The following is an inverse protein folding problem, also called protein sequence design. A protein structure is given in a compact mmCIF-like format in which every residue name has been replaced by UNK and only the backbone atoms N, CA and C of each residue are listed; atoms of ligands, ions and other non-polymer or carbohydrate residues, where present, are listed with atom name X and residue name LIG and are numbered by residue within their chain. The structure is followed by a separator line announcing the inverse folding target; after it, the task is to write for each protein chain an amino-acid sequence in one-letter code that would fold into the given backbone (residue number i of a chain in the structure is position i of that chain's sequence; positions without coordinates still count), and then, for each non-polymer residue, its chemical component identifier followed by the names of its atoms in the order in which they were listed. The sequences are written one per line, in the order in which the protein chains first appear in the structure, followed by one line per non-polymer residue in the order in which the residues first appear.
data_IF_823905892687
#
_entry.id   IF_823905892687
#
_cell.length_a   1.000
_cell.length_b   1.000
_cell.length_c   1.000
_cell.angle_alpha   90.00
_cell.angle_beta   90.00
_cell.angle_gamma   90.00
#
_symmetry.space_group_name_H-M   'P 1'
#
loop_
_entity.id
_entity.type
_entity.pdbx_description
1 polymer ?
#
# COMPACT_ATOMS: atom_id res chain seq x y z
N UNK A 1 0.11 16.30 -1.78
CA UNK A 1 0.54 15.36 -0.84
C UNK A 1 1.45 14.40 -1.58
N UNK A 2 2.50 14.18 -0.91
CA UNK A 2 2.85 13.28 -1.95
C UNK A 2 2.68 11.85 -0.93
N UNK A 3 2.68 10.57 -1.59
CA UNK A 3 2.40 9.26 -0.89
C UNK A 3 3.61 8.44 -0.28
N UNK A 4 3.87 8.27 0.66
CA UNK A 4 4.65 7.64 1.53
C UNK A 4 4.97 6.55 1.81
N UNK A 5 5.73 5.77 1.73
CA UNK A 5 6.37 4.32 1.47
C UNK A 5 5.90 4.10 3.25
N UNK A 6 4.93 3.21 3.81
CA UNK A 6 4.75 2.47 5.10
C UNK A 6 5.47 1.41 5.10
N UNK A 7 5.47 0.96 6.73
CA UNK A 7 6.09 -0.37 7.28
C UNK A 7 5.09 -1.37 6.71
N UNK A 8 5.73 -2.67 6.64
CA UNK A 8 5.75 -4.07 6.06
C UNK A 8 4.17 -3.97 6.94
N UNK A 9 4.20 -3.38 8.37
CA UNK A 9 3.19 -3.97 9.45
C UNK A 9 2.41 -3.14 9.62
N UNK A 10 2.59 -1.94 9.20
CA UNK A 10 1.18 -0.61 9.34
C UNK A 10 0.38 -0.88 9.50
N UNK A 11 -0.77 -0.24 10.16
CA UNK A 11 -1.83 -0.46 10.00
C UNK A 11 -2.71 -0.08 9.41
N UNK A 12 -4.09 -0.47 8.93
CA UNK A 12 -4.94 -0.13 7.90
C UNK A 12 -5.16 1.52 7.89
N UNK A 13 -5.42 2.21 8.84
CA UNK A 13 -5.60 3.50 9.31
C UNK A 13 -4.97 3.87 8.65
N UNK A 14 -3.24 3.95 8.71
CA UNK A 14 -2.23 4.94 7.66
C UNK A 14 -2.50 5.01 6.56
N UNK A 15 -3.09 3.54 5.99
CA UNK A 15 -3.02 3.79 4.18
C UNK A 15 -4.77 4.73 4.02
N UNK A 16 -5.36 4.67 4.83
CA UNK A 16 -6.89 5.06 4.77
C UNK A 16 -6.66 6.36 5.32
N UNK A 17 -5.77 6.87 5.98
CA UNK A 17 -4.96 8.66 6.42
C UNK A 17 -4.32 9.05 4.96
N UNK A 18 -3.72 8.72 4.59
CA UNK A 18 -3.21 8.67 2.91
C UNK A 18 -4.44 8.98 1.60
N UNK A 19 -4.49 8.06 1.79
CA UNK A 19 -6.01 8.37 1.06
C UNK A 19 -7.27 9.52 1.55
N UNK A 20 -7.59 9.76 2.46
CA UNK A 20 -8.23 11.05 2.85
C UNK A 20 -7.02 12.14 2.60
N UNK A 21 -6.23 12.11 2.70
CA UNK A 21 -5.32 13.21 2.69
C UNK A 21 -4.90 14.03 1.49
N UNK A 22 -5.07 12.51 0.14
CA UNK A 22 -4.83 13.03 -1.17
C UNK A 22 -6.29 13.55 -1.56
N UNK A 23 -7.48 12.91 -0.97
CA UNK A 23 -8.83 13.88 -1.35
C UNK A 23 -8.78 14.82 -1.30
N UNK A 24 -8.63 15.35 0.57
CA UNK A 24 -8.43 16.91 0.61
C UNK A 24 -6.85 17.65 -0.29
N UNK A 25 -6.03 16.95 -0.57
CA UNK A 25 -5.02 17.62 -1.34
C UNK A 25 -5.77 17.90 -2.88
N UNK A 26 -6.76 16.99 -3.13
CA UNK A 26 -7.95 17.51 -4.44
C UNK A 26 -8.70 18.42 -4.52
N UNK A 27 -8.96 19.06 -3.10
CA UNK A 27 -10.26 20.08 -2.97
C UNK A 27 -9.43 21.22 -2.67
N UNK A 28 -8.25 21.03 -2.10
CA UNK A 28 -7.62 22.31 -2.38
C UNK A 28 -6.74 22.99 -3.51
N UNK A 29 -6.79 21.60 -4.90
CA UNK A 29 -6.28 21.83 -5.49
C UNK A 29 -4.64 22.14 -5.70
N UNK A 30 -4.07 21.13 -5.03
CA UNK A 30 -2.73 20.81 -4.48
C UNK A 30 -2.02 20.42 -5.84
N UNK A 31 -1.10 20.91 -6.52
CA UNK A 31 -0.49 20.51 -7.87
C UNK A 31 0.32 19.28 -7.78
N UNK A 32 0.55 18.66 -6.69
CA UNK A 32 1.07 17.60 -6.05
C UNK A 32 -0.22 16.52 -6.41
N UNK A 33 -1.26 16.22 -5.53
CA UNK A 33 -2.26 15.69 -6.12
C UNK A 33 -3.27 15.50 -6.84
N UNK A 34 -3.03 16.62 -7.53
CA UNK A 34 -3.41 16.49 -9.03
C UNK A 34 -2.70 15.99 -10.28
N UNK A 35 -1.32 15.83 -9.79
CA UNK A 35 -0.61 15.09 -10.63
C UNK A 35 -0.61 14.18 -10.72
N UNK A 36 -0.86 13.18 -9.15
CA UNK A 36 -0.48 12.07 -8.52
C UNK A 36 -2.03 11.30 -9.13
N UNK A 37 -3.50 11.98 -8.87
CA UNK A 37 -4.37 11.99 -9.33
C UNK A 37 -4.30 11.32 -11.15
N UNK A 38 -3.76 12.13 -11.56
CA UNK A 38 -3.76 11.75 -13.43
C UNK A 38 -2.75 10.60 -13.64
N UNK A 39 -1.59 10.98 -13.28
CA UNK A 39 -0.94 9.08 -13.63
C UNK A 39 -1.31 8.57 -12.93
N UNK A 40 -2.14 8.09 -11.67
CA UNK A 40 -1.72 6.56 -11.36
C UNK A 40 -3.62 6.04 -11.38
N UNK A 41 -4.49 6.75 -11.38
CA UNK A 41 -5.63 6.46 -11.64
C UNK A 41 -6.27 6.42 -13.47
N UNK A 42 -7.03 5.55 -13.82
CA UNK A 42 -6.87 5.76 -15.31
C UNK A 42 -7.80 6.48 -15.78
N UNK A 43 -9.14 6.48 -14.84
CA UNK A 43 -10.17 7.55 -14.93
C UNK A 43 -10.12 9.14 -15.44
N UNK A 44 -8.57 9.25 -14.85
CA UNK A 44 -8.10 10.96 -14.69
C UNK A 44 -7.00 10.90 -15.89
N UNK A 45 -6.15 10.03 -16.43
CA UNK A 45 -5.22 10.04 -17.14
C UNK A 45 -4.73 11.03 -18.14
N UNK A 46 -6.34 11.10 -18.94
CA UNK A 46 -6.48 11.62 -20.47
C UNK A 46 -6.88 12.82 -19.99
N UNK A 47 -7.34 13.45 -18.50
CA UNK A 47 -7.72 14.80 -17.94
C UNK A 47 -6.89 16.22 -18.35
N UNK A 48 -7.27 16.76 -18.28
CA UNK A 48 -6.50 18.59 -18.09
C UNK A 48 -6.34 18.27 -16.59
N UNK A 49 -5.22 19.36 -16.15
CA UNK A 49 -5.34 19.67 -14.75
C UNK A 49 -6.50 20.28 -14.31
N UNK A 50 -7.47 21.43 -14.62
CA UNK A 50 -8.31 21.90 -14.78
C UNK A 50 -9.47 20.94 -14.84
N UNK A 51 -9.79 20.00 -15.79
CA UNK A 51 -10.91 18.70 -15.44
C UNK A 51 -10.65 18.23 -14.69
N UNK A 52 -9.45 17.29 -13.92
CA UNK A 52 -8.80 16.79 -13.06
C UNK A 52 -9.67 17.76 -11.53
N UNK A 53 -9.27 18.97 -11.15
CA UNK A 53 -9.56 19.71 -9.98
C UNK A 53 -11.43 19.95 -10.26
N UNK A 54 -12.35 19.93 -11.49
CA UNK A 54 -13.58 20.39 -11.22
C UNK A 54 -14.37 18.67 -11.54
N UNK A 55 -13.09 17.39 -11.55
CA UNK A 55 -14.46 16.31 -11.69
C UNK A 55 -14.12 15.63 -9.90
N UNK A 56 -15.35 15.27 -9.68
CA UNK A 56 -15.43 14.45 -8.49
C UNK A 56 -14.26 13.63 -8.26
N UNK A 57 -13.55 13.34 -7.95
CA UNK A 57 -12.69 12.42 -6.52
C UNK A 57 -13.22 12.26 -5.68
N UNK A 58 -13.77 10.95 -5.89
CA UNK A 58 -13.84 10.32 -3.62
C UNK A 58 -12.33 9.57 -3.61
N UNK A 59 -13.33 9.03 -1.81
CA UNK A 59 -12.33 8.36 -1.22
C UNK A 59 -11.97 6.68 -2.52
N UNK A 60 -13.01 6.31 -2.35
CA UNK A 60 -12.55 5.40 -3.25
C UNK A 60 -11.41 5.27 -4.29
N UNK A 61 -12.04 6.60 -5.26
CA UNK A 61 -10.47 6.77 -6.55
C UNK A 61 -9.48 6.54 -6.01
N UNK A 62 -9.20 7.64 -4.49
CA UNK A 62 -8.35 7.60 -3.17
C UNK A 62 -7.53 6.22 -3.27
N UNK A 63 -8.15 5.85 -2.45
CA UNK A 63 -7.83 3.90 -1.78
C UNK A 63 -7.39 3.18 -3.37
N UNK A 64 -8.09 3.69 -4.52
CA UNK A 64 -6.81 2.39 -5.44
C UNK A 64 -6.17 3.03 -5.69
N UNK A 65 -5.60 4.49 -6.01
CA UNK A 65 -4.35 4.47 -5.97
C UNK A 65 -2.88 4.59 -4.97
N UNK A 66 -4.04 4.84 -3.75
CA UNK A 66 -3.20 4.24 -2.48
C UNK A 66 -2.41 2.57 -2.41
N UNK A 67 -4.14 1.93 -2.90
CA UNK A 67 -3.72 0.27 -3.03
C UNK A 67 -2.56 -0.30 -4.45
N UNK A 68 -2.63 0.26 -5.84
CA UNK A 68 -1.84 0.58 -7.09
C UNK A 68 -0.49 0.57 -6.51
N UNK A 69 -0.15 2.24 -5.28
CA UNK A 69 1.01 2.32 -5.26
C UNK A 69 1.83 1.55 -4.31
N UNK A 70 1.03 0.66 -3.64
CA UNK A 70 1.38 -0.50 -2.73
C UNK A 70 1.30 -1.46 -3.47
N UNK A 71 1.12 -1.74 -4.83
CA UNK A 71 1.62 -2.95 -5.57
C UNK A 71 0.20 -4.05 -5.32
N UNK A 72 -0.75 -3.57 -4.64
CA UNK A 72 -1.60 -4.28 -4.55
C UNK A 72 -3.23 -3.80 -5.90
N UNK A 73 -3.99 -4.39 -6.57
CA UNK A 73 -4.66 -4.47 -7.48
C UNK A 73 -6.12 -3.32 -6.79
N UNK A 74 -6.45 -3.64 -5.99
CA UNK A 74 -7.46 -3.56 -4.91
C UNK A 74 -7.67 -2.56 -3.57
N UNK A 75 -8.51 -1.82 -3.32
CA UNK A 75 -8.23 -1.59 -1.74
C UNK A 75 -8.39 -2.96 -0.90
N UNK A 76 -9.13 -3.68 -1.26
CA UNK A 76 -9.73 -5.26 -0.66
C UNK A 76 -8.74 -5.98 -0.44
N UNK A 77 -7.53 -5.79 -1.50
CA UNK A 77 -6.17 -7.00 -1.31
C UNK A 77 -5.48 -6.38 -0.67
N UNK A 78 -5.15 -4.86 -0.53
CA UNK A 78 -4.20 -4.04 0.37
C UNK A 78 -5.28 -4.56 1.87
N UNK A 79 -6.03 -4.36 2.19
CA UNK A 79 -6.73 -4.29 3.24
C UNK A 79 -6.63 -6.03 3.84
N UNK A 80 -6.89 -6.83 3.10
CA UNK A 80 -6.40 -8.25 3.49
C UNK A 80 -5.05 -8.98 3.83
N UNK A 81 -4.21 -7.93 2.91
CA UNK A 81 -2.81 -8.15 3.28
C UNK A 81 -2.63 -7.62 4.70
N UNK A 82 -2.84 -6.87 4.73
CA UNK A 82 -2.53 -5.75 6.41
C UNK A 82 -3.33 -6.72 7.22
N UNK A 83 -4.25 -6.95 7.39
CA UNK A 83 -4.67 -7.99 8.60
C UNK A 83 -4.04 -9.62 8.26
N UNK A 84 -3.38 -9.85 7.14
CA UNK A 84 -2.91 -10.97 7.29
C UNK A 84 -1.38 -10.56 7.95
N UNK A 85 -0.63 -9.62 7.58
CA UNK A 85 0.75 -9.41 7.81
C UNK A 85 0.83 -8.66 9.27
N UNK A 86 -0.20 -8.06 9.99
CA UNK A 86 -0.56 -7.94 11.23
C UNK A 86 -0.72 -9.13 12.56
N UNK A 87 -1.46 -10.13 12.18
CA UNK A 87 -1.77 -11.39 12.73
C UNK A 87 -0.24 -11.86 12.90
N UNK A 88 0.39 -12.10 14.00
CA UNK A 88 1.78 -12.88 14.12
C UNK A 88 1.80 -14.30 13.85
N UNK A 89 1.02 -15.14 13.55
CA UNK A 89 0.96 -16.29 13.15
C UNK A 89 0.92 -16.91 11.54
N UNK A 90 0.15 -15.87 11.14
CA UNK A 90 -0.27 -16.26 9.62
C UNK A 90 0.95 -16.39 8.57
N UNK A 91 0.64 -16.98 7.22
CA UNK A 91 1.62 -17.75 6.86
C UNK A 91 2.03 -15.98 5.97
N UNK A 92 1.86 -14.78 6.18
CA UNK A 92 2.09 -14.06 5.75
C UNK A 92 3.06 -13.24 6.55
N UNK A 93 2.48 -13.08 7.66
CA UNK A 93 3.44 -12.33 8.74
C UNK A 93 4.74 -13.21 8.81
N UNK A 94 4.97 -14.21 8.74
CA UNK A 94 6.32 -15.01 9.07
C UNK A 94 6.83 -15.63 7.73
N UNK A 95 6.43 -15.05 6.79
CA UNK A 95 7.02 -14.76 5.08
C UNK A 95 7.97 -13.22 5.24
N UNK A 96 6.80 -12.08 5.86
CA UNK A 96 7.22 -11.14 6.36
C UNK A 96 8.88 -10.54 7.57
N UNK A 97 8.75 -12.33 8.40
CA UNK A 97 9.46 -11.54 8.97
C UNK A 97 11.00 -12.57 8.43
N UNK A 98 10.80 -13.55 7.40
CA UNK A 98 11.87 -14.27 7.18
C UNK A 98 12.35 -13.51 6.40
N UNK A 99 11.98 -12.69 5.11
CA UNK A 99 12.21 -11.89 4.57
C UNK A 99 13.22 -10.54 5.17
N UNK A 100 12.78 -9.37 6.56
CA UNK A 100 13.17 -8.78 7.97
C UNK A 100 14.84 -9.55 8.00
N UNK A 101 14.56 -10.76 8.05
CA UNK A 101 15.92 -11.66 9.01
C UNK A 101 17.14 -11.78 7.29
N UNK A 102 16.31 -11.53 6.21
CA UNK A 102 17.48 -11.61 4.90
C UNK A 102 17.97 -10.39 4.67
N UNK A 103 17.36 -9.12 4.58
CA UNK A 103 17.80 -8.01 4.87
C UNK A 103 18.85 -7.56 5.94
N UNK A 104 18.17 -7.83 7.12
CA UNK A 104 18.90 -7.51 8.06
C UNK A 104 20.33 -8.38 8.46
N UNK A 105 20.11 -9.95 7.56
CA UNK A 105 21.36 -10.52 7.52
C UNK A 105 21.17 -11.31 8.80
N UNK A 106 19.96 -11.61 10.02
CA UNK A 106 19.97 -12.53 10.60
C UNK A 106 19.76 -13.90 10.40
N UNK A 107 20.40 -14.62 9.85
CA UNK A 107 21.12 -15.65 9.52
C UNK A 107 20.07 -16.86 10.78
N UNK A 108 20.54 -16.70 11.92
CA UNK A 108 19.90 -17.35 13.05
C UNK A 108 18.30 -17.62 12.96
N UNK A 109 18.10 -16.33 12.73
CA UNK A 109 16.30 -15.92 12.74
C UNK A 109 15.87 -16.57 11.46
N UNK A 110 16.61 -16.09 10.17
CA UNK A 110 16.30 -17.32 9.24
C UNK A 110 16.22 -18.63 8.98
N UNK A 111 17.40 -19.02 9.32
CA UNK A 111 16.72 -20.78 9.96
C UNK A 111 16.02 -20.84 10.76
N UNK A 112 15.78 -20.34 12.29
CA UNK A 112 14.75 -20.89 12.73
C UNK A 112 13.37 -21.03 12.12
N UNK A 113 13.17 -20.11 11.58
CA UNK A 113 11.96 -19.59 10.88
C UNK A 113 11.80 -20.70 9.60
N UNK A 114 12.18 -21.08 8.96
CA UNK A 114 12.72 -22.02 7.96
C UNK A 114 12.62 -23.38 8.54
N UNK A 115 13.46 -23.48 9.54
CA UNK A 115 13.03 -25.17 9.98
C UNK A 115 11.30 -25.33 10.75
N UNK A 116 11.10 -24.38 11.35
CA UNK A 116 9.69 -24.26 11.64
C UNK A 116 8.73 -24.48 10.77
N UNK A 117 8.57 -23.83 9.46
CA UNK A 117 7.65 -23.43 8.25
C UNK A 117 8.47 -23.65 7.13
N UNK A 118 9.07 -24.75 6.40
CA UNK A 118 9.90 -24.75 5.50
C UNK A 118 9.26 -24.69 3.95
N UNK A 119 7.91 -24.43 3.76
CA UNK A 119 7.17 -24.01 2.87
C UNK A 119 7.42 -22.31 2.56
N UNK A 120 7.80 -21.49 3.54
CA UNK A 120 7.70 -20.22 3.24
C UNK A 120 8.64 -19.94 2.55
N UNK A 121 9.89 -20.63 2.31
CA UNK A 121 10.84 -20.83 0.40
C UNK A 121 9.37 -20.49 -0.71
N UNK A 122 8.35 -20.68 -0.45
CA UNK A 122 7.21 -21.02 -1.87
C UNK A 122 6.10 -20.02 -1.21
N UNK A 123 6.19 -18.95 -0.50
CA UNK A 123 4.73 -18.41 0.08
C UNK A 123 5.30 -17.34 -0.47
N UNK A 124 4.45 -16.95 -1.69
CA UNK A 124 3.97 -15.25 -2.34
C UNK A 124 2.84 -15.73 -2.85
#
# INVERSE_FOLDING_TARGET
MKLNELPTRAPLEQYEKQAQDLVEGHKLGDPESIWRIKNDHPRFREMSDSEVRSTTFALADAQFIVARWNYFESWLELAGYVEAVTQERSPVSQFESAVDAIVDGDVTALERLLRANPDLIRAR
#
